data_IF_312780266530
#
_entry.id   IF_312780266530
#
_cell.length_a   1.000
_cell.length_b   1.000
_cell.length_c   1.000
_cell.angle_alpha   90.00
_cell.angle_beta   90.00
_cell.angle_gamma   90.00
#
_symmetry.space_group_name_H-M   'P 1'
#
loop_
_entity.id
_entity.type
_entity.pdbx_description
1 polymer ?
#
# COMPACT_ATOMS: atom_id res chain seq x y z
N UNK A 1 19.27 40.92 -7.53
CA UNK A 1 18.44 39.11 -7.97
C UNK A 1 18.58 39.30 -9.61
N UNK A 2 19.01 38.71 -9.96
CA UNK A 2 18.65 38.63 -11.53
C UNK A 2 17.56 38.25 -12.37
N UNK A 3 17.12 39.64 -13.04
CA UNK A 3 15.67 39.67 -13.87
C UNK A 3 16.12 38.58 -14.63
N UNK A 4 15.18 37.47 -15.45
CA UNK A 4 15.12 36.49 -15.97
C UNK A 4 14.85 37.15 -17.52
N UNK A 5 16.30 37.24 -17.91
CA UNK A 5 16.06 37.34 -19.55
C UNK A 5 16.47 36.36 -19.97
N UNK A 6 15.37 35.92 -20.89
CA UNK A 6 15.58 34.88 -22.25
C UNK A 6 14.80 33.54 -21.41
N UNK A 7 14.19 33.90 -20.04
CA UNK A 7 13.33 32.69 -19.54
C UNK A 7 12.00 32.07 -20.68
N UNK A 8 11.56 30.54 -21.00
CA UNK A 8 10.75 30.31 -21.79
C UNK A 8 9.44 30.24 -20.28
N UNK A 9 8.42 30.72 -20.24
CA UNK A 9 7.62 30.58 -19.93
C UNK A 9 6.56 29.01 -20.74
N UNK A 10 6.24 27.95 -20.12
CA UNK A 10 5.63 26.47 -20.74
C UNK A 10 4.51 26.59 -19.81
N UNK A 11 3.74 27.25 -20.31
CA UNK A 11 2.10 27.04 -20.14
C UNK A 11 1.43 26.30 -20.64
N UNK A 12 -0.09 26.67 -21.27
CA UNK A 12 -0.86 26.76 -22.13
C UNK A 12 -0.03 27.04 -23.51
N UNK A 13 0.97 28.38 -23.31
CA UNK A 13 1.58 28.40 -24.86
C UNK A 13 2.99 28.44 -24.56
N UNK A 14 3.49 28.22 -25.57
CA UNK A 14 5.47 28.75 -25.01
C UNK A 14 5.23 30.05 -25.47
N UNK A 15 5.71 30.85 -24.52
CA UNK A 15 6.05 32.55 -24.51
C UNK A 15 7.87 32.22 -24.15
N UNK A 16 8.19 33.63 -24.66
CA UNK A 16 9.98 33.62 -24.11
C UNK A 16 9.70 34.99 -23.65
N UNK A 17 10.09 35.47 -22.66
CA UNK A 17 10.60 36.49 -21.93
C UNK A 17 11.49 37.06 -22.75
N UNK A 18 11.40 38.19 -23.25
CA UNK A 18 12.90 38.50 -24.32
C UNK A 18 13.87 39.25 -23.12
N UNK A 19 15.30 39.22 -23.68
CA UNK A 19 16.38 39.95 -22.53
C UNK A 19 15.51 41.45 -22.24
N UNK A 20 15.93 42.23 -21.17
CA UNK A 20 15.24 43.39 -21.22
C UNK A 20 16.34 44.09 -21.52
N UNK A 21 17.50 43.95 -21.79
CA UNK A 21 18.34 44.62 -22.74
C UNK A 21 18.66 45.21 -23.88
N UNK A 22 17.46 43.78 -24.42
CA UNK A 22 17.02 43.83 -25.72
C UNK A 22 15.44 45.17 -26.46
N UNK A 23 15.15 45.15 -25.25
CA UNK A 23 13.91 46.23 -25.40
C UNK A 23 14.41 47.75 -25.39
N UNK A 24 15.11 48.31 -26.32
CA UNK A 24 15.41 49.59 -26.23
C UNK A 24 13.91 50.10 -26.85
N UNK A 25 13.15 50.04 -27.28
CA UNK A 25 11.93 51.13 -27.41
C UNK A 25 11.09 51.10 -26.73
N UNK A 26 10.04 52.20 -26.96
CA UNK A 26 8.78 52.15 -25.84
C UNK A 26 7.77 50.56 -26.21
N UNK A 27 8.02 50.49 -27.21
CA UNK A 27 6.63 49.92 -28.14
C UNK A 27 7.17 48.59 -27.43
N UNK A 28 8.62 48.13 -27.92
CA UNK A 28 9.03 46.75 -27.43
C UNK A 28 9.08 46.79 -25.81
N UNK A 29 9.14 47.57 -25.42
CA UNK A 29 8.71 47.50 -23.60
C UNK A 29 7.51 46.97 -23.59
N UNK A 30 6.35 47.95 -24.33
CA UNK A 30 4.97 47.46 -23.94
C UNK A 30 4.97 46.24 -24.70
N UNK A 31 5.25 46.01 -25.87
CA UNK A 31 5.17 44.17 -26.39
C UNK A 31 5.39 43.01 -25.43
N UNK A 32 7.02 43.87 -25.06
CA UNK A 32 7.01 42.81 -23.72
C UNK A 32 6.19 42.67 -22.58
N UNK A 33 5.63 43.66 -22.08
CA UNK A 33 4.43 43.55 -20.89
C UNK A 33 3.78 42.94 -21.06
N UNK A 34 3.05 43.30 -22.39
CA UNK A 34 1.99 42.57 -22.87
C UNK A 34 2.31 40.58 -23.08
N UNK A 35 3.20 39.97 -23.51
CA UNK A 35 3.43 39.03 -22.85
C UNK A 35 3.83 38.49 -22.23
N UNK A 36 4.88 38.84 -20.79
CA UNK A 36 4.40 38.71 -19.69
C UNK A 36 3.15 38.73 -18.51
N UNK A 37 2.14 39.58 -19.19
CA UNK A 37 0.50 39.43 -18.94
C UNK A 37 -0.04 38.11 -19.66
N UNK A 38 0.13 37.95 -20.55
CA UNK A 38 -0.15 36.72 -21.29
C UNK A 38 -0.08 35.32 -20.24
N UNK A 39 1.60 35.38 -20.21
CA UNK A 39 2.12 34.18 -19.37
C UNK A 39 1.72 34.44 -17.51
N UNK A 40 1.20 35.75 -17.70
CA UNK A 40 0.91 35.59 -15.76
C UNK A 40 -0.34 34.92 -16.44
N UNK A 41 -1.54 35.67 -17.03
CA UNK A 41 -2.84 34.78 -16.77
C UNK A 41 -2.97 33.44 -17.18
N UNK A 42 -2.00 32.98 -18.11
CA UNK A 42 -1.91 31.54 -18.25
C UNK A 42 -1.61 30.75 -16.66
N UNK A 43 -0.83 31.51 -16.05
CA UNK A 43 0.09 30.81 -14.95
C UNK A 43 -1.41 30.72 -13.44
N UNK A 44 -1.63 31.87 -13.60
CA UNK A 44 -2.76 31.92 -12.55
C UNK A 44 -4.22 30.66 -13.22
N UNK A 45 -4.71 30.76 -14.13
CA UNK A 45 -5.15 29.30 -14.55
C UNK A 45 -5.23 28.16 -14.33
N UNK A 46 -3.87 27.70 -14.65
CA UNK A 46 -2.69 26.70 -14.64
C UNK A 46 -2.80 26.46 -12.99
N UNK A 47 -2.25 27.54 -12.54
CA UNK A 47 -2.49 26.99 -10.73
C UNK A 47 -3.86 26.82 -10.40
N UNK A 48 -4.94 27.62 -10.51
CA UNK A 48 -6.30 27.23 -10.51
C UNK A 48 -6.74 26.03 -10.60
N UNK A 49 -6.36 24.95 -11.95
CA UNK A 49 -6.86 23.83 -12.23
C UNK A 49 -6.30 23.06 -11.33
N UNK A 50 -4.78 23.27 -10.98
CA UNK A 50 -4.30 22.33 -10.04
C UNK A 50 -4.78 22.43 -8.46
N UNK A 51 -5.32 23.74 -8.37
CA UNK A 51 -5.72 23.59 -7.10
C UNK A 51 -7.09 22.58 -7.10
N UNK A 52 -7.78 22.88 -8.04
CA UNK A 52 -9.12 22.20 -8.07
C UNK A 52 -8.89 20.26 -8.19
N UNK A 53 -7.78 20.29 -8.75
CA UNK A 53 -7.32 18.34 -9.39
C UNK A 53 -6.90 18.35 -7.62
N UNK A 54 -6.43 19.33 -6.46
CA UNK A 54 -6.06 18.82 -4.75
C UNK A 54 -7.28 17.94 -4.48
N UNK A 55 -8.28 18.06 -4.47
CA UNK A 55 -9.53 17.38 -4.08
C UNK A 55 -9.72 15.63 -4.73
N UNK A 56 -9.93 15.91 -5.94
CA UNK A 56 -10.13 14.68 -6.46
C UNK A 56 -9.02 13.80 -5.45
N UNK A 57 -7.74 14.47 -5.67
CA UNK A 57 -6.31 13.76 -5.64
C UNK A 57 -6.31 13.30 -3.59
N UNK A 58 -6.95 13.66 -2.97
CA UNK A 58 -7.01 13.69 -1.92
C UNK A 58 -8.63 12.20 -1.56
N UNK A 59 -9.62 12.61 -2.18
CA UNK A 59 -10.14 11.69 -2.38
C UNK A 59 -9.72 9.95 -2.66
N UNK A 60 -8.78 10.43 -3.69
CA UNK A 60 -8.27 8.81 -4.49
C UNK A 60 -7.12 8.38 -3.10
N UNK A 61 -6.66 9.26 -2.50
CA UNK A 61 -5.54 8.98 -0.80
C UNK A 61 -6.88 8.05 -0.17
N UNK A 62 -7.66 8.73 0.29
CA UNK A 62 -8.45 8.47 1.70
C UNK A 62 -9.34 7.06 1.00
N UNK A 63 -9.40 7.04 0.01
CA UNK A 63 -10.07 5.66 -0.71
C UNK A 63 -9.03 4.58 -1.12
N UNK A 64 -7.50 4.90 -1.36
CA UNK A 64 -6.56 3.74 -0.97
C UNK A 64 -6.22 3.82 0.63
N UNK A 65 -5.88 4.63 1.44
CA UNK A 65 -5.91 4.13 2.54
C UNK A 65 -7.06 3.38 3.01
N UNK A 66 -8.68 3.20 2.80
CA UNK A 66 -9.62 2.57 3.02
C UNK A 66 -9.39 0.90 2.65
N UNK A 67 -8.73 1.36 1.45
CA UNK A 67 -8.62 -0.03 0.46
C UNK A 67 -7.74 -0.84 1.54
N UNK A 68 -6.30 -0.22 2.06
CA UNK A 68 -5.62 -0.51 2.98
C UNK A 68 -6.02 -1.39 4.35
N UNK A 69 -6.98 -0.65 4.65
CA UNK A 69 -7.57 -1.24 6.16
C UNK A 69 -8.54 -2.48 5.87
N UNK A 70 -9.30 -2.22 5.05
CA UNK A 70 -10.00 -3.17 4.36
C UNK A 70 -9.12 -4.98 3.81
N UNK A 71 -8.10 -4.65 3.38
CA UNK A 71 -7.16 -5.61 3.16
C UNK A 71 -6.41 -6.54 4.53
N UNK A 72 -6.03 -5.28 5.28
CA UNK A 72 -5.46 -5.74 6.66
C UNK A 72 -6.62 -6.89 7.40
N UNK A 73 -8.26 -5.64 7.38
CA UNK A 73 -8.66 -7.19 8.43
C UNK A 73 -9.33 -8.24 7.33
N UNK A 74 -9.48 -8.38 6.15
CA UNK A 74 -9.52 -9.53 5.57
C UNK A 74 -7.70 -11.07 6.03
N UNK A 75 -6.61 -10.19 5.83
CA UNK A 75 -6.03 -10.61 6.71
C UNK A 75 -5.97 -11.32 7.84
N UNK A 76 -6.16 -10.25 8.79
CA UNK A 76 -6.59 -11.05 10.37
C UNK A 76 -7.43 -11.59 10.58
N UNK A 77 -8.83 -11.93 9.26
CA UNK A 77 -9.55 -13.04 9.81
C UNK A 77 -9.15 -14.00 9.19
N UNK A 78 -8.54 -14.23 7.88
CA UNK A 78 -7.59 -15.56 7.52
C UNK A 78 -7.26 -15.90 8.70
N UNK A 79 -5.78 -14.92 9.33
CA UNK A 79 -4.82 -15.44 10.42
C UNK A 79 -5.87 -16.18 11.29
N UNK A 80 -6.77 -15.36 12.38
CA UNK A 80 -7.68 -16.34 13.12
C UNK A 80 -8.17 -17.52 12.81
N UNK A 81 -9.02 -17.60 11.41
CA UNK A 81 -9.50 -18.98 10.80
C UNK A 81 -8.18 -19.87 10.80
N UNK A 82 -7.23 -19.31 9.95
CA UNK A 82 -5.98 -20.76 10.47
C UNK A 82 -6.00 -21.21 11.37
N UNK A 83 -5.48 -19.96 12.57
CA UNK A 83 -5.14 -20.42 14.12
C UNK A 83 -6.27 -21.37 14.73
N UNK A 84 -7.14 -20.59 14.71
CA UNK A 84 -8.24 -22.09 15.12
C UNK A 84 -7.75 -23.65 14.53
N UNK A 85 -8.28 -23.56 13.27
CA UNK A 85 -7.81 -24.97 12.60
C UNK A 85 -6.65 -25.51 13.23
N UNK A 86 -5.54 -24.33 13.23
CA UNK A 86 -4.30 -24.74 14.26
C UNK A 86 -4.30 -25.54 15.41
N UNK A 87 -5.00 -24.79 15.97
CA UNK A 87 -5.60 -25.56 17.65
C UNK A 87 -6.51 -26.65 17.69
N UNK A 88 -7.66 -26.12 16.66
CA UNK A 88 -8.11 -27.60 16.91
C UNK A 88 -7.06 -29.28 16.32
N UNK A 89 -6.45 -28.96 15.12
CA UNK A 89 -5.18 -29.77 14.85
C UNK A 89 -4.40 -30.26 15.87
N UNK A 90 -4.25 -29.49 16.50
CA UNK A 90 -3.02 -29.72 17.87
C UNK A 90 -3.76 -30.45 18.92
N UNK A 91 -4.77 -30.28 19.15
CA UNK A 91 -5.69 -30.68 20.21
C UNK A 91 -5.96 -32.20 20.06
N UNK A 92 -6.76 -32.51 18.73
CA UNK A 92 -6.52 -33.77 17.98
C UNK A 92 -5.40 -34.82 18.22
N UNK A 93 -4.30 -34.14 17.60
CA UNK A 93 -2.79 -34.98 17.26
C UNK A 93 -2.57 -35.40 18.79
N UNK A 94 -2.58 -34.55 19.87
CA UNK A 94 -2.26 -34.87 21.08
C UNK A 94 -3.34 -35.88 21.68
N UNK A 95 -4.71 -35.91 21.50
CA UNK A 95 -5.45 -37.33 21.95
C UNK A 95 -5.31 -38.35 21.22
N UNK A 96 -5.05 -38.25 19.62
CA UNK A 96 -4.68 -39.47 19.04
C UNK A 96 -3.13 -39.79 20.05
N UNK A 97 -2.04 -39.21 19.85
CA UNK A 97 -0.68 -39.70 20.23
C UNK A 97 -1.01 -40.26 21.92
N UNK A 98 -1.61 -39.70 22.10
CA UNK A 98 -1.99 -40.35 23.76
C UNK A 98 -2.88 -41.86 23.80
N UNK A 99 -3.54 -42.14 22.85
CA UNK A 99 -4.66 -43.14 22.94
C UNK A 99 -3.35 -43.83 22.11
N UNK A 100 -2.52 -43.54 21.18
CA UNK A 100 -1.85 -44.92 20.69
C UNK A 100 -0.98 -44.98 21.68
N UNK A 101 -0.41 -44.39 22.75
CA UNK A 101 0.95 -44.83 23.69
C UNK A 101 0.23 -45.45 24.24
N UNK A 102 -1.23 -45.84 25.06
CA UNK A 102 -2.22 -46.17 25.63
C UNK A 102 -2.24 -47.90 25.07
N UNK A 103 -2.30 -48.12 23.38
CA UNK A 103 -2.50 -48.85 22.59
C UNK A 103 -1.53 -49.39 22.45
N UNK A 104 -0.66 -48.97 22.40
CA UNK A 104 0.65 -49.86 22.37
C UNK A 104 1.74 -50.68 23.54
N UNK A 105 1.23 -49.63 24.49
CA UNK A 105 1.07 -50.37 26.54
C UNK A 105 0.42 -51.84 26.56
N UNK A 106 -0.38 -51.43 25.91
CA UNK A 106 -1.71 -52.85 25.83
C UNK A 106 -1.82 -53.53 25.40
N UNK A 107 -1.18 -53.90 23.61
CA UNK A 107 -0.56 -54.18 22.78
C UNK A 107 0.78 -55.48 23.31
N UNK A 108 1.57 -54.56 23.86
CA UNK A 108 2.94 -55.04 24.45
C UNK A 108 2.41 -56.22 25.48
N UNK A 109 2.06 -56.01 26.07
CA UNK A 109 1.65 -56.96 27.70
C UNK A 109 0.76 -57.74 27.32
N UNK A 110 -0.10 -57.91 26.11
CA UNK A 110 -0.85 -58.67 25.56
C UNK A 110 0.19 -59.60 25.01
N UNK A 111 1.31 -59.41 24.17
CA UNK A 111 2.37 -60.24 23.52
C UNK A 111 2.87 -61.11 24.68
N UNK A 112 3.29 -60.32 25.59
CA UNK A 112 4.17 -60.49 26.81
C UNK A 112 2.92 -61.60 27.45
N UNK A 113 1.64 -61.95 28.31
CA UNK A 113 1.25 -62.49 28.36
C UNK A 113 0.51 -63.51 27.59
N UNK A 114 0.46 -63.74 26.16
CA UNK A 114 0.26 -64.49 25.39
C UNK A 114 1.88 -65.77 24.78
N UNK A 115 2.72 -65.01 24.82
CA UNK A 115 4.13 -65.73 24.76
C UNK A 115 4.46 -66.38 25.97
N UNK A 116 4.14 -66.12 27.17
CA UNK A 116 4.04 -67.07 28.70
C UNK A 116 3.51 -68.24 28.31
N UNK A 117 1.87 -67.81 28.20
CA UNK A 117 1.32 -68.88 28.45
C UNK A 117 1.46 -69.80 27.21
N UNK A 118 1.85 -69.50 25.79
CA UNK A 118 2.74 -70.06 24.98
C UNK A 118 3.35 -70.90 25.11
N UNK A 119 3.86 -70.39 25.99
CA UNK A 119 5.52 -71.31 26.13
C UNK A 119 5.34 -72.75 27.39
N UNK A 120 4.10 -72.70 27.68
CA UNK A 120 3.65 -74.04 28.42
C UNK A 120 3.14 -75.24 27.25
N UNK A 121 3.31 -76.42 27.44
CA UNK A 121 2.81 -77.45 26.73
C UNK A 121 1.59 -77.51 26.65
N UNK A 122 0.69 -77.86 25.74
CA UNK A 122 -0.80 -77.57 25.86
C UNK A 122 -1.75 -77.82 26.87
N UNK A 123 -1.59 -78.93 27.35
CA UNK A 123 -2.01 -79.74 27.97
C UNK A 123 -1.74 -78.71 29.89
N UNK A 124 -0.82 -78.00 29.68
CA UNK A 124 -0.55 -76.94 31.13
C UNK A 124 -1.25 -75.61 30.92
N UNK A 125 -2.03 -75.23 29.95
CA UNK A 125 -2.72 -74.02 29.67
C UNK A 125 -3.85 -74.17 30.57
N UNK A 126 -4.11 -72.80 31.16
CA UNK A 126 -4.98 -72.95 32.24
C UNK A 126 -6.03 -72.22 31.16
N UNK A 127 -7.05 -73.23 30.98
CA UNK A 127 -8.01 -72.47 29.75
C UNK A 127 -8.77 -71.08 30.00
N UNK A 128 -8.79 -70.35 31.45
CA UNK A 128 -9.25 -69.47 31.84
C UNK A 128 -8.49 -68.75 31.15
N UNK A 129 -6.43 -68.29 31.65
CA UNK A 129 -5.75 -67.74 31.13
C UNK A 129 -6.11 -67.41 29.83
N UNK A 130 -6.44 -69.06 29.01
CA UNK A 130 -6.26 -68.53 27.40
C UNK A 130 -7.07 -67.67 26.99
N UNK A 131 -8.57 -68.18 27.73
CA UNK A 131 -9.79 -66.93 27.69
C UNK A 131 -9.74 -65.62 27.71
N UNK A 132 -9.02 -65.25 28.81
CA UNK A 132 -8.75 -63.68 29.20
C UNK A 132 -7.64 -62.74 28.32
N UNK A 133 -6.63 -63.76 27.09
CA UNK A 133 -5.88 -63.19 26.42
C UNK A 133 -6.78 -63.14 25.33
N UNK A 134 -7.31 -64.22 24.99
CA UNK A 134 -7.89 -63.93 23.82
C UNK A 134 -8.97 -62.50 23.97
N UNK A 135 -10.07 -62.98 24.65
CA UNK A 135 -10.61 -61.56 25.22
C UNK A 135 -9.49 -60.21 25.18
N UNK A 136 -8.51 -60.05 25.71
CA UNK A 136 -7.47 -58.94 25.81
C UNK A 136 -7.30 -58.91 24.30
N UNK A 137 -6.82 -59.67 23.48
CA UNK A 137 -6.40 -59.85 21.64
C UNK A 137 -7.59 -59.16 20.97
N UNK A 138 -8.76 -59.59 21.39
CA UNK A 138 -9.79 -58.90 20.65
C UNK A 138 -10.44 -57.50 20.77
N UNK A 139 -9.83 -56.48 22.55
CA UNK A 139 -10.38 -55.11 22.64
C UNK A 139 -8.58 -54.30 22.07
N UNK A 140 -7.58 -55.29 21.88
CA UNK A 140 -6.42 -54.29 21.48
C UNK A 140 -6.85 -54.43 19.40
N UNK A 141 -7.27 -55.68 19.32
CA UNK A 141 -7.89 -55.30 17.79
C UNK A 141 -8.37 -53.96 17.10
N UNK A 142 -9.71 -54.14 18.33
CA UNK A 142 -10.62 -53.13 18.36
C UNK A 142 -10.62 -51.74 18.42
N UNK A 143 -9.49 -51.49 19.08
CA UNK A 143 -8.43 -50.44 19.95
C UNK A 143 -7.88 -49.73 18.15
N UNK A 144 -6.87 -51.12 17.59
CA UNK A 144 -6.07 -50.55 16.54
C UNK A 144 -6.94 -50.22 15.49
N UNK A 145 -8.85 -50.45 15.13
CA UNK A 145 -9.45 -50.03 14.27
C UNK A 145 -10.11 -48.69 14.52
N UNK A 146 -9.85 -48.18 15.73
CA UNK A 146 -10.25 -47.05 16.15
C UNK A 146 -9.01 -45.91 16.04
N UNK A 147 -8.17 -46.32 16.20
CA UNK A 147 -6.72 -45.19 15.76
C UNK A 147 -7.05 -45.19 14.41
N UNK A 148 -6.77 -46.12 13.35
CA UNK A 148 -6.73 -46.36 12.55
C UNK A 148 -7.79 -45.32 11.78
N UNK A 149 -9.22 -45.27 12.47
CA UNK A 149 -10.18 -44.32 11.64
C UNK A 149 -9.06 -42.73 12.31
N UNK A 150 -8.89 -42.63 13.30
CA UNK A 150 -8.66 -41.31 14.04
C UNK A 150 -7.16 -40.93 13.06
N UNK A 151 -6.30 -41.66 13.03
CA UNK A 151 -5.42 -40.99 11.87
C UNK A 151 -5.87 -40.65 10.87
N UNK A 152 -6.63 -40.79 10.21
CA UNK A 152 -7.39 -40.59 8.79
C UNK A 152 -7.96 -39.17 9.01
N UNK A 153 -9.03 -38.92 10.66
CA UNK A 153 -9.02 -37.52 10.74
C UNK A 153 -8.44 -36.54 10.88
N UNK A 154 -6.78 -37.12 11.82
CA UNK A 154 -5.43 -36.13 11.76
C UNK A 154 -5.05 -35.70 10.74
N UNK A 155 -4.88 -36.71 9.71
CA UNK A 155 -4.33 -36.23 8.48
C UNK A 155 -5.50 -35.70 7.89
N UNK A 156 -6.89 -35.67 7.74
CA UNK A 156 -7.63 -34.21 7.26
C UNK A 156 -7.54 -33.31 8.33
N UNK A 157 -7.70 -32.90 9.11
CA UNK A 157 -7.70 -31.83 9.81
C UNK A 157 -6.30 -31.19 9.40
N UNK A 158 -5.17 -31.97 9.19
CA UNK A 158 -3.63 -31.60 8.76
C UNK A 158 -3.98 -30.91 7.52
N UNK A 159 -4.67 -31.43 6.08
CA UNK A 159 -4.90 -30.72 4.82
C UNK A 159 -5.75 -29.37 4.88
N UNK A 160 -6.93 -29.61 6.11
CA UNK A 160 -7.63 -28.22 6.39
C UNK A 160 -6.52 -26.95 6.92
N UNK A 161 -5.52 -27.14 7.63
CA UNK A 161 -4.29 -26.27 8.11
C UNK A 161 -3.57 -25.90 6.66
N UNK A 162 -3.23 -26.84 6.07
CA UNK A 162 -2.03 -26.28 5.49
C UNK A 162 -2.89 -25.47 4.16
N UNK A 163 -4.55 -25.52 3.85
CA UNK A 163 -4.95 -25.24 2.64
C UNK A 163 -5.51 -23.58 3.53
N UNK A 164 -5.90 -23.74 4.45
CA UNK A 164 -5.45 -22.43 5.28
C UNK A 164 -4.87 -21.40 5.34
N UNK A 165 -3.12 -22.27 5.46
CA UNK A 165 -2.17 -21.41 5.10
C UNK A 165 -1.93 -21.25 3.91
N UNK A 166 -2.00 -22.00 2.96
CA UNK A 166 -1.73 -21.60 1.79
C UNK A 166 -2.71 -20.05 1.31
N UNK A 167 -4.08 -20.23 1.34
CA UNK A 167 -5.02 -19.58 1.81
C UNK A 167 -4.78 -18.15 1.85
N UNK A 168 -4.12 -17.74 2.74
CA UNK A 168 -3.31 -16.92 3.64
C UNK A 168 -2.00 -16.40 3.08
N UNK A 169 -1.03 -16.96 2.49
CA UNK A 169 -0.15 -16.71 1.56
C UNK A 169 -0.41 -16.38 0.54
N UNK A 170 -1.32 -16.84 -0.11
CA UNK A 170 -1.67 -16.33 -1.46
C UNK A 170 -2.72 -15.28 -1.23
N UNK A 171 -3.20 -15.03 -0.57
CA UNK A 171 -3.70 -13.87 -0.39
C UNK A 171 -3.24 -12.33 -0.04
N UNK A 172 -1.80 -12.92 0.86
CA UNK A 172 -1.51 -11.56 1.58
C UNK A 172 -0.39 -11.45 0.33
N UNK A 173 0.16 -12.18 -0.92
CA UNK A 173 1.00 -11.70 -1.81
C UNK A 173 0.18 -10.84 -3.05
N UNK A 174 -0.90 -11.29 -3.03
CA UNK A 174 -1.56 -11.14 -4.06
C UNK A 174 -2.34 -9.42 -3.76
N UNK A 175 -2.60 -9.38 -2.49
CA UNK A 175 -3.67 -7.69 -1.88
C UNK A 175 -2.16 -7.02 -2.14
N UNK A 176 -0.48 -7.62 -1.19
CA UNK A 176 0.46 -6.81 -1.38
C UNK A 176 0.73 -5.97 -2.69
N UNK A 177 1.01 -6.88 -4.12
CA UNK A 177 0.88 -6.49 -5.40
C UNK A 177 -0.12 -5.77 -5.79
N UNK A 178 -1.57 -5.97 -5.34
CA UNK A 178 -2.00 -4.87 -5.62
C UNK A 178 -2.06 -3.81 -4.90
N UNK A 179 -1.80 -3.03 -3.83
CA UNK A 179 -1.51 -1.96 -3.01
C UNK A 179 -0.25 -1.20 -3.28
N UNK A 180 0.97 -2.14 -3.45
CA UNK A 180 1.91 -1.72 -4.30
C UNK A 180 1.71 -0.78 -5.52
N UNK A 181 0.79 -1.59 -6.50
CA UNK A 181 0.91 -0.62 -7.80
C UNK A 181 -0.15 0.60 -7.54
N UNK A 182 -1.03 0.56 -6.53
CA UNK A 182 -2.06 1.71 -6.21
C UNK A 182 -1.03 2.70 -5.41
N UNK A 183 -0.40 2.14 -4.72
CA UNK A 183 0.81 3.58 -3.93
C UNK A 183 1.82 3.99 -4.94
N UNK A 184 2.59 3.30 -5.69
CA UNK A 184 3.07 3.59 -6.69
C UNK A 184 2.67 4.65 -7.46
N UNK A 185 1.45 4.40 -8.04
CA UNK A 185 1.08 5.39 -8.78
C UNK A 185 0.14 6.47 -8.17
N UNK A 186 0.05 6.56 -7.00
CA UNK A 186 -0.75 7.72 -6.37
C UNK A 186 0.46 8.67 -6.01
N UNK A 187 1.88 7.81 -5.75
CA UNK A 187 3.17 8.79 -5.52
C UNK A 187 3.48 9.58 -6.58
N UNK A 188 3.84 9.02 -7.92
CA UNK A 188 4.07 9.25 -9.28
C UNK A 188 2.97 10.30 -9.36
N UNK A 189 1.57 10.51 -9.44
CA UNK A 189 0.13 11.44 -9.42
C UNK A 189 1.03 13.04 -8.70
N UNK A 190 0.85 12.67 -7.02
CA UNK A 190 0.99 13.31 -5.82
C UNK A 190 2.42 14.03 -6.67
N UNK A 191 3.29 13.85 -6.80
CA UNK A 191 4.59 14.35 -7.26
C UNK A 191 4.65 15.10 -8.60
N UNK A 192 3.73 14.50 -9.66
CA UNK A 192 3.50 15.54 -10.73
C UNK A 192 2.77 16.46 -10.36
N UNK A 193 1.69 16.48 -9.36
CA UNK A 193 1.14 17.24 -9.12
C UNK A 193 1.66 18.43 -8.52
N UNK A 194 2.33 18.09 -7.54
CA UNK A 194 3.23 19.31 -6.59
C UNK A 194 4.00 20.43 -7.72
N UNK A 195 4.93 19.10 -8.53
CA UNK A 195 5.74 19.81 -9.71
C UNK A 195 5.07 20.54 -10.63
N UNK A 196 4.04 20.10 -11.08
CA UNK A 196 3.60 21.39 -11.78
C UNK A 196 3.29 22.35 -11.49
N UNK A 197 2.42 22.66 -9.71
CA UNK A 197 2.08 23.25 -9.28
C UNK A 197 3.13 24.19 -9.36
N UNK A 198 4.21 24.23 -8.64
CA UNK A 198 5.64 24.77 -8.39
C UNK A 198 6.25 25.26 -9.57
N UNK A 199 5.96 24.39 -10.70
CA UNK A 199 6.32 25.21 -12.07
C UNK A 199 5.42 26.30 -12.33
N UNK A 200 4.21 26.23 -12.03
CA UNK A 200 3.11 27.32 -12.42
C UNK A 200 3.28 28.97 -11.27
N UNK A 201 3.65 28.71 -10.33
CA UNK A 201 4.05 29.79 -9.50
C UNK A 201 5.33 30.03 -9.19
N UNK A 202 6.59 29.37 -10.05
CA UNK A 202 7.48 29.83 -10.74
C UNK A 202 7.66 30.31 -11.77
N UNK A 203 7.21 29.95 -12.83
CA UNK A 203 6.69 31.04 -14.23
C UNK A 203 5.72 32.19 -13.53
N UNK A 204 4.53 31.90 -12.65
CA UNK A 204 3.81 33.38 -12.10
C UNK A 204 5.17 34.13 -11.94
N UNK A 205 5.87 34.10 -10.84
CA UNK A 205 6.13 34.67 -10.55
C UNK A 205 7.73 35.75 -11.80
N UNK A 206 7.73 34.81 -12.34
CA UNK A 206 8.97 35.05 -13.34
C UNK A 206 8.39 36.13 -14.04
N UNK A 207 6.82 36.37 -14.65
CA UNK A 207 6.23 37.35 -15.58
C UNK A 207 6.11 38.45 -14.89
N UNK A 208 5.89 38.10 -13.47
CA UNK A 208 5.00 39.88 -12.24
C UNK A 208 6.55 40.53 -12.44
N UNK A 209 8.07 39.51 -11.87
CA UNK A 209 9.20 40.48 -11.50
C UNK A 209 9.62 40.98 -12.80
N UNK A 210 9.39 40.17 -14.30
CA UNK A 210 10.01 40.78 -15.43
C UNK A 210 8.70 41.94 -15.75
N UNK A 211 7.82 42.06 -15.46
CA UNK A 211 6.42 42.89 -15.95
C UNK A 211 6.96 44.29 -14.73
N UNK A 212 7.48 43.83 -13.46
CA UNK A 212 7.58 44.95 -12.61
C UNK A 212 8.61 45.75 -13.54
N UNK A 213 9.89 44.96 -13.36
CA UNK A 213 11.00 45.94 -14.35
C UNK A 213 10.80 46.80 -15.81
N UNK A 214 9.71 45.89 -16.54
CA UNK A 214 9.71 46.83 -17.33
C UNK A 214 8.72 48.12 -17.29
N UNK A 215 8.12 48.22 -16.25
CA UNK A 215 7.22 49.45 -15.50
C UNK A 215 7.92 50.56 -15.24
N UNK A 216 8.90 49.64 -14.70
CA UNK A 216 10.05 50.86 -13.89
C UNK A 216 10.63 51.59 -14.66
N UNK A 217 11.18 50.48 -16.19
CA UNK A 217 11.97 51.60 -17.68
C UNK A 217 11.00 52.41 -17.77
N UNK A 218 9.69 52.15 -18.49
CA UNK A 218 9.06 53.07 -18.54
C UNK A 218 8.80 54.19 -18.30
N UNK A 219 8.41 54.12 -16.69
CA UNK A 219 8.55 54.81 -16.13
C UNK A 219 9.37 56.33 -15.71
N UNK A 220 10.45 55.06 -15.83
CA UNK A 220 11.92 56.44 -15.56
C UNK A 220 12.71 56.89 -16.87
N UNK A 221 12.49 55.80 -18.21
CA UNK A 221 12.66 56.85 -19.55
C UNK A 221 11.69 57.40 -20.44
N UNK A 222 10.40 56.78 -19.90
CA UNK A 222 9.64 57.50 -20.85
C UNK A 222 8.76 58.36 -20.24
N UNK A 223 9.04 58.65 -19.15
CA UNK A 223 7.84 59.85 -18.09
C UNK A 223 6.32 58.61 -18.28
N UNK A 224 6.15 57.85 -18.43
CA UNK A 224 4.60 57.24 -18.59
C UNK A 224 3.95 56.89 -17.64
N UNK A 225 3.21 57.76 -16.73
CA UNK A 225 2.20 57.69 -15.63
C UNK A 225 2.11 55.59 -15.56
N UNK A 226 1.78 55.75 -14.27
CA UNK A 226 1.92 54.35 -13.80
C UNK A 226 0.76 53.49 -14.10
N UNK A 227 0.56 52.73 -15.17
CA UNK A 227 -0.59 52.24 -15.95
C UNK A 227 -0.68 51.26 -15.10
N UNK A 228 -2.36 51.18 -14.70
CA UNK A 228 -2.66 50.37 -13.75
C UNK A 228 -3.02 48.88 -14.71
N UNK A 229 -2.58 47.62 -14.39
CA UNK A 229 -3.10 46.50 -14.63
C UNK A 229 -3.77 45.49 -13.70
N UNK A 230 -4.49 45.64 -13.80
CA UNK A 230 -5.73 44.18 -12.98
C UNK A 230 -4.69 42.42 -12.57
N UNK A 231 -4.17 42.58 -13.75
CA UNK A 231 -3.18 40.97 -14.23
C UNK A 231 -1.80 41.04 -13.35
N UNK A 232 -1.53 41.87 -13.55
CA UNK A 232 -0.43 41.96 -12.59
C UNK A 232 -0.34 42.12 -11.07
N UNK A 233 -1.39 42.84 -10.45
CA UNK A 233 -2.45 43.34 -8.96
C UNK A 233 -2.81 41.75 -8.70
N UNK A 234 -3.24 40.73 -9.48
CA UNK A 234 -3.96 39.65 -9.13
C UNK A 234 -2.83 38.70 -9.32
N UNK A 235 -2.00 38.95 -10.32
CA UNK A 235 -0.80 37.67 -9.89
C UNK A 235 0.04 37.81 -8.57
N UNK A 236 0.59 39.19 -8.16
CA UNK A 236 1.18 39.91 -7.00
C UNK A 236 0.68 39.38 -5.91
N UNK A 237 -0.66 39.37 -5.65
CA UNK A 237 -1.83 38.98 -4.48
C UNK A 237 -1.72 37.51 -4.27
N UNK A 238 -1.86 36.73 -5.52
CA UNK A 238 -1.77 35.07 -5.62
C UNK A 238 -0.71 34.72 -5.23
N UNK A 239 0.84 35.55 -5.32
CA UNK A 239 2.39 34.95 -5.47
C UNK A 239 2.43 35.24 -3.45
N UNK A 240 1.85 36.28 -2.56
CA UNK A 240 2.44 36.93 -1.60
C UNK A 240 0.94 35.84 -0.95
N UNK A 241 0.09 35.10 -1.06
CA UNK A 241 -0.55 34.38 -0.53
C UNK A 241 -0.09 32.97 -0.81
N UNK A 242 0.92 32.45 -1.67
CA UNK A 242 1.61 31.45 -1.27
C UNK A 242 3.23 31.42 -1.12
N UNK A 243 3.63 32.75 -1.17
CA UNK A 243 4.85 33.02 -0.02
C UNK A 243 4.68 32.73 1.13
N UNK A 244 3.30 33.17 1.90
CA UNK A 244 3.13 32.93 3.24
C UNK A 244 2.68 31.54 3.49
N UNK A 245 2.53 30.98 2.31
CA UNK A 245 2.47 29.19 2.57
C UNK A 245 3.63 28.56 2.46
N UNK A 246 4.75 29.11 1.94
CA UNK A 246 6.21 28.33 2.02
C UNK A 246 7.00 28.08 0.74
N UNK A 247 5.95 28.81 -0.26
CA UNK A 247 6.94 28.50 -1.54
C UNK A 247 8.13 29.20 -1.49
N UNK A 248 8.47 30.57 -0.96
CA UNK A 248 9.92 31.26 -1.38
C UNK A 248 10.64 30.74 -0.31
N UNK A 249 11.10 30.18 0.44
CA UNK A 249 11.62 28.75 1.38
C UNK A 249 11.62 27.67 0.61
N UNK A 250 11.21 27.03 -0.49
CA UNK A 250 12.34 25.40 -0.60
C UNK A 250 12.74 26.36 -1.93
#
# INVERSE_FOLDING_TARGET
MSVASGAEIKSKSTLTLAPLETLTTENALRQGLRIAEIGMSESIAQAADLEKKEKPLKDEIEAFEKKQAEEKAIVSSLDTRFALAQKQYLERLRAYDERRRVHDADAARERTAAAASNSLAPEKRNPATVAQINAWADRVSASKGQLDQEVSLVNQEREVVESKRQAVLSYQEGATQRLEAIHASLEAKVKAHEFKKELAYRQLKQCADYAVEIRKILATKFNDAEVFSPILNGAMEKLKAQSNGGFDTK
#
